data_IF_305349094139
#
_entry.id   IF_305349094139
#
_cell.length_a   1.000
_cell.length_b   1.000
_cell.length_c   1.000
_cell.angle_alpha   90.00
_cell.angle_beta   90.00
_cell.angle_gamma   90.00
#
_symmetry.space_group_name_H-M   'P 1'
#
loop_
_entity.id
_entity.type
_entity.pdbx_description
1 polymer ?
#
# COMPACT_ATOMS: atom_id res chain seq x y z
N UNK A 1 5.54 -39.59 26.01
CA UNK A 1 5.90 -38.30 26.51
C UNK A 1 4.48 -37.87 26.54
N UNK A 2 4.20 -37.48 27.98
CA UNK A 2 2.83 -36.69 27.75
C UNK A 2 2.61 -35.21 27.56
N UNK A 3 1.60 -35.14 27.32
CA UNK A 3 1.26 -33.53 26.77
C UNK A 3 0.95 -32.44 27.40
N UNK A 4 1.03 -33.36 28.97
CA UNK A 4 1.08 -32.47 30.07
C UNK A 4 2.52 -31.83 30.42
N UNK A 5 3.44 -32.50 30.24
CA UNK A 5 5.03 -32.08 30.61
C UNK A 5 5.51 -30.84 29.64
N UNK A 6 4.56 -31.26 28.15
CA UNK A 6 4.72 -30.14 27.62
C UNK A 6 4.03 -28.69 27.56
N UNK A 7 3.15 -28.62 28.18
CA UNK A 7 2.24 -27.56 28.74
C UNK A 7 2.95 -26.96 30.19
N UNK A 8 3.31 -27.69 31.07
CA UNK A 8 4.21 -27.18 32.03
C UNK A 8 5.21 -26.67 31.59
N UNK A 9 6.11 -27.45 30.79
CA UNK A 9 7.36 -25.92 30.14
C UNK A 9 7.01 -25.27 29.67
N UNK A 10 5.46 -24.81 28.51
CA UNK A 10 5.83 -23.29 28.76
C UNK A 10 5.13 -22.47 29.62
N UNK A 11 4.37 -23.02 30.37
CA UNK A 11 3.69 -22.50 31.61
C UNK A 11 4.68 -22.12 32.62
N UNK A 12 5.82 -22.74 32.74
CA UNK A 12 6.96 -21.91 33.34
C UNK A 12 7.98 -21.41 33.42
N UNK A 13 7.79 -20.71 32.01
CA UNK A 13 8.59 -20.19 30.97
C UNK A 13 7.48 -19.37 30.14
N UNK A 14 6.41 -18.88 30.16
CA UNK A 14 5.45 -18.20 29.46
C UNK A 14 6.33 -16.76 29.79
N UNK A 15 6.88 -16.31 30.65
CA UNK A 15 7.61 -15.01 30.40
C UNK A 15 8.44 -14.77 29.37
N UNK A 16 8.96 -15.99 29.20
CA UNK A 16 9.97 -15.48 27.82
C UNK A 16 9.03 -15.34 26.17
N UNK A 17 8.00 -16.30 26.29
CA UNK A 17 7.52 -16.33 25.32
C UNK A 17 6.62 -14.56 25.28
N UNK A 18 6.30 -13.99 26.31
CA UNK A 18 5.82 -12.82 26.31
C UNK A 18 6.70 -11.94 26.13
N UNK A 19 7.76 -11.93 26.30
CA UNK A 19 8.90 -11.24 26.20
C UNK A 19 9.11 -10.93 24.47
N UNK A 20 10.02 -12.20 24.20
CA UNK A 20 9.67 -12.10 22.17
C UNK A 20 8.40 -11.51 21.68
N UNK A 21 7.20 -11.93 22.09
CA UNK A 21 6.02 -11.47 21.51
C UNK A 21 5.75 -10.04 21.64
N UNK A 22 6.06 -9.69 22.74
CA UNK A 22 6.03 -8.01 23.25
C UNK A 22 6.50 -7.45 22.55
N UNK A 23 7.92 -7.96 22.78
CA UNK A 23 8.96 -6.99 21.82
C UNK A 23 8.72 -6.71 20.08
N UNK A 24 7.65 -7.53 19.33
CA UNK A 24 7.27 -7.59 18.33
C UNK A 24 6.28 -7.27 18.20
N UNK A 25 5.16 -7.30 19.09
CA UNK A 25 4.12 -6.44 19.21
C UNK A 25 4.24 -4.99 19.67
N UNK A 26 5.36 -4.70 20.37
CA UNK A 26 5.53 -3.23 19.93
C UNK A 26 5.56 -2.90 18.91
N UNK A 27 6.88 -3.45 18.07
CA UNK A 27 6.80 -2.59 17.25
C UNK A 27 5.88 -2.89 15.92
N UNK A 28 5.46 -3.85 16.12
CA UNK A 28 4.14 -3.60 15.47
C UNK A 28 3.28 -2.91 15.30
N UNK A 29 2.80 -2.32 16.39
CA UNK A 29 2.11 -1.87 17.44
C UNK A 29 2.42 0.15 16.54
N UNK A 30 3.77 -0.05 17.13
CA UNK A 30 4.11 1.26 16.31
C UNK A 30 4.47 1.48 14.60
N UNK A 31 4.50 0.65 14.19
CA UNK A 31 3.88 0.55 12.75
C UNK A 31 2.30 1.15 12.53
N UNK A 32 1.73 0.16 13.19
CA UNK A 32 0.13 0.40 13.05
C UNK A 32 -0.24 1.80 13.44
N UNK A 33 0.15 2.08 14.34
CA UNK A 33 0.20 3.60 14.74
C UNK A 33 0.11 5.01 13.99
N UNK A 34 1.85 4.67 12.87
CA UNK A 34 2.17 5.41 11.91
C UNK A 34 1.37 4.80 10.55
N UNK A 35 1.00 3.87 10.26
CA UNK A 35 0.08 3.35 9.52
C UNK A 35 -1.29 4.21 9.36
N UNK A 36 -1.82 3.84 10.38
CA UNK A 36 -3.26 4.82 10.79
C UNK A 36 -3.16 6.08 10.21
N UNK A 37 -1.94 6.78 11.02
CA UNK A 37 -2.24 8.56 10.48
C UNK A 37 -2.01 9.19 9.45
N UNK A 38 -1.93 7.71 8.01
CA UNK A 38 -0.81 8.18 7.21
C UNK A 38 -2.32 8.09 6.35
N UNK A 39 -2.62 9.08 5.60
CA UNK A 39 -4.23 9.61 5.11
C UNK A 39 -3.88 8.35 3.68
N UNK A 40 -5.20 7.77 3.40
CA UNK A 40 -5.03 6.52 1.93
C UNK A 40 -4.12 5.65 2.46
N UNK A 41 -3.82 5.21 3.66
CA UNK A 41 -2.54 3.97 4.07
C UNK A 41 -4.03 2.92 3.80
N UNK A 42 -4.87 2.94 4.81
CA UNK A 42 -6.09 1.88 4.75
C UNK A 42 -7.06 1.77 4.29
N UNK A 43 -7.66 2.99 4.01
CA UNK A 43 -8.75 2.80 2.80
C UNK A 43 -8.28 4.16 1.93
N UNK A 44 -8.65 3.97 0.99
CA UNK A 44 -8.94 4.90 -0.41
C UNK A 44 -9.90 4.82 -1.50
N UNK A 45 -10.16 5.58 -1.69
CA UNK A 45 -11.50 5.80 -2.99
C UNK A 45 -10.86 5.59 -4.69
N UNK A 46 -11.54 4.49 -5.38
CA UNK A 46 -10.73 4.83 -6.54
C UNK A 46 -11.97 5.47 -7.61
N UNK A 47 -11.54 5.48 -8.81
CA UNK A 47 -12.34 6.73 -9.76
C UNK A 47 -11.09 6.36 -10.82
N UNK A 48 -12.01 6.37 -12.06
CA UNK A 48 -11.46 5.91 -13.40
C UNK A 48 -11.48 6.63 -14.52
N UNK A 49 -10.95 6.62 -15.56
CA UNK A 49 -11.11 7.41 -16.54
C UNK A 49 -10.46 6.80 -17.75
N UNK A 50 -11.42 6.46 -18.62
CA UNK A 50 -10.86 5.70 -19.79
C UNK A 50 -10.93 6.88 -21.11
N UNK A 51 -9.25 6.81 -21.74
CA UNK A 51 -9.51 7.78 -22.94
C UNK A 51 -8.95 6.79 -23.84
N UNK A 52 -9.00 7.31 -24.93
CA UNK A 52 -8.50 7.17 -26.28
C UNK A 52 -7.73 7.83 -26.86
N UNK A 53 -6.66 7.38 -27.17
CA UNK A 53 -5.03 7.90 -28.04
C UNK A 53 -5.24 7.73 -29.52
N UNK A 54 -5.32 8.54 -30.15
CA UNK A 54 -4.99 8.53 -31.72
C UNK A 54 -4.22 9.69 -32.42
N UNK A 55 -4.41 9.33 -33.61
CA UNK A 55 -3.89 10.38 -34.47
C UNK A 55 -4.97 10.99 -35.34
N UNK A 56 -5.34 12.06 -35.51
CA UNK A 56 -5.96 13.31 -36.33
C UNK A 56 -5.70 13.06 -38.01
N UNK A 57 -7.22 12.23 -38.44
CA UNK A 57 -6.50 11.83 -40.07
C UNK A 57 -6.03 13.26 -40.44
N UNK A 58 -4.50 13.83 -41.28
CA UNK A 58 -4.61 14.63 -42.07
C UNK A 58 -5.49 15.00 -43.35
N UNK A 59 -6.26 16.48 -43.87
CA UNK A 59 -6.85 16.20 -45.08
C UNK A 59 -5.86 15.41 -46.27
N UNK A 60 -4.70 15.54 -45.93
CA UNK A 60 -4.64 14.99 -47.49
C UNK A 60 -4.03 13.45 -47.71
N UNK A 61 -5.42 12.49 -47.56
CA UNK A 61 -6.32 11.10 -47.69
C UNK A 61 -4.95 10.11 -47.52
N UNK A 62 -4.06 9.86 -47.55
CA UNK A 62 -2.63 8.68 -47.13
C UNK A 62 -2.94 8.53 -45.90
N UNK A 63 -4.06 7.92 -45.54
CA UNK A 63 -4.78 6.86 -44.36
C UNK A 63 -4.48 5.38 -44.72
N UNK A 64 -2.56 4.96 -44.65
CA UNK A 64 -2.37 3.73 -44.44
C UNK A 64 -3.31 3.11 -42.99
N UNK A 65 -4.19 2.92 -42.83
CA UNK A 65 -4.65 2.31 -41.50
C UNK A 65 -4.23 1.36 -41.04
N UNK A 66 -3.22 0.46 -41.33
CA UNK A 66 -2.65 -0.06 -40.57
C UNK A 66 -1.28 0.51 -39.83
N UNK A 67 -0.85 1.61 -40.31
CA UNK A 67 -0.10 2.64 -39.45
C UNK A 67 -0.45 3.28 -38.53
N UNK A 68 -1.61 3.83 -39.08
CA UNK A 68 -2.52 4.43 -38.18
C UNK A 68 -2.79 3.79 -36.78
N UNK A 69 -3.07 2.23 -36.64
CA UNK A 69 -3.46 1.83 -35.55
C UNK A 69 -2.67 1.74 -34.64
N UNK A 70 -1.04 1.16 -35.05
CA UNK A 70 0.10 0.80 -34.66
C UNK A 70 0.50 2.21 -33.82
N UNK A 71 0.24 3.40 -34.47
CA UNK A 71 0.96 4.35 -34.00
C UNK A 71 -0.17 5.13 -32.53
N UNK A 72 -1.18 4.65 -32.93
CA UNK A 72 -1.90 5.12 -31.70
C UNK A 72 -1.50 4.37 -30.80
N UNK A 73 -1.41 2.72 -30.90
CA UNK A 73 -0.87 2.00 -30.21
C UNK A 73 0.46 2.39 -29.28
N UNK A 74 1.33 3.02 -29.95
CA UNK A 74 2.95 2.85 -29.60
C UNK A 74 2.53 4.52 -28.95
N UNK A 75 1.59 5.31 -28.88
CA UNK A 75 1.71 6.42 -28.17
C UNK A 75 0.64 6.28 -26.91
N UNK A 76 -0.30 5.06 -27.27
CA UNK A 76 -1.03 5.02 -25.85
C UNK A 76 0.03 4.31 -24.84
N UNK A 77 1.20 3.45 -25.39
CA UNK A 77 2.33 2.63 -24.54
C UNK A 77 2.63 4.04 -23.81
N UNK A 78 3.01 4.77 -24.49
CA UNK A 78 3.92 5.93 -24.29
C UNK A 78 3.61 6.67 -23.27
N UNK A 79 2.53 6.72 -23.23
CA UNK A 79 1.47 7.44 -21.99
C UNK A 79 1.72 6.42 -20.51
N UNK A 80 1.20 5.39 -21.08
CA UNK A 80 1.29 4.36 -19.72
C UNK A 80 3.31 4.19 -19.53
N UNK A 81 4.00 4.06 -20.07
CA UNK A 81 5.36 3.69 -19.45
C UNK A 81 6.22 4.74 -19.73
N UNK A 82 5.87 6.01 -19.68
CA UNK A 82 6.97 6.94 -19.92
C UNK A 82 6.16 7.99 -18.33
N UNK A 83 7.41 8.64 -17.66
CA UNK A 83 6.74 9.44 -16.51
C UNK A 83 5.64 10.55 -17.06
N UNK A 84 5.33 10.99 -17.98
CA UNK A 84 4.16 11.66 -18.32
C UNK A 84 3.33 11.97 -16.78
N UNK A 85 2.19 10.99 -16.71
CA UNK A 85 1.26 10.57 -15.60
C UNK A 85 2.11 10.83 -14.11
N UNK A 86 3.87 11.16 -14.17
CA UNK A 86 4.18 11.34 -12.68
C UNK A 86 4.86 12.34 -13.28
N UNK A 87 4.83 13.57 -14.13
CA UNK A 87 5.70 14.44 -14.64
C UNK A 87 4.81 15.68 -13.71
N UNK A 88 5.76 16.71 -13.03
CA UNK A 88 5.13 18.19 -12.52
C UNK A 88 4.40 18.82 -13.24
N UNK A 89 4.47 18.78 -14.80
CA UNK A 89 3.52 19.46 -15.63
C UNK A 89 2.56 19.20 -15.33
N UNK A 90 2.57 17.68 -15.51
CA UNK A 90 0.90 17.15 -15.98
C UNK A 90 -0.03 17.16 -14.34
N UNK A 91 1.12 16.91 -13.26
CA UNK A 91 0.26 16.82 -12.24
C UNK A 91 -0.12 18.33 -11.99
N UNK A 92 0.50 19.75 -12.10
CA UNK A 92 0.28 21.04 -12.25
C UNK A 92 -1.04 21.28 -12.87
N UNK A 93 -0.96 20.28 -14.22
CA UNK A 93 -2.19 21.03 -15.13
C UNK A 93 -3.73 20.00 -14.37
N UNK A 94 -3.31 18.93 -13.84
CA UNK A 94 -4.78 18.60 -13.18
C UNK A 94 -5.03 19.21 -11.80
N UNK A 95 -4.26 19.85 -11.14
CA UNK A 95 -4.73 20.81 -10.37
C UNK A 95 -5.03 21.82 -10.35
N UNK A 96 -4.43 22.87 -11.52
CA UNK A 96 -5.24 23.96 -12.28
C UNK A 96 -6.67 23.53 -12.79
N UNK A 97 -6.97 22.15 -13.35
CA UNK A 97 -8.01 21.52 -14.34
C UNK A 97 -9.14 21.56 -12.55
N UNK A 98 -8.65 20.94 -11.55
CA UNK A 98 -9.44 21.39 -10.82
C UNK A 98 -10.14 22.66 -9.98
N UNK A 99 -9.08 23.13 -10.29
CA UNK A 99 -9.72 24.85 -9.84
C UNK A 99 -10.90 25.23 -10.41
N UNK A 100 -10.67 24.71 -11.72
CA UNK A 100 -11.79 25.56 -12.95
C UNK A 100 -12.93 25.13 -13.04
N UNK A 101 -12.85 23.42 -12.52
CA UNK A 101 -14.48 22.79 -12.45
C UNK A 101 -14.93 22.29 -10.97
N UNK A 102 -14.13 23.50 -10.30
CA UNK A 102 -14.49 23.69 -9.15
C UNK A 102 -16.38 23.82 -8.49
N UNK A 103 -16.60 24.84 -9.72
CA UNK A 103 -18.07 24.55 -9.51
C UNK A 103 -18.62 23.42 -10.02
N UNK A 104 -18.27 22.33 -10.91
CA UNK A 104 -19.07 21.27 -11.09
C UNK A 104 -18.87 20.55 -9.94
N UNK A 105 -18.12 20.26 -9.25
CA UNK A 105 -17.19 19.75 -7.95
C UNK A 105 -18.57 19.82 -6.90
N UNK A 106 -18.50 21.11 -6.81
CA UNK A 106 -19.92 22.17 -5.54
C UNK A 106 -21.04 20.96 -6.16
N UNK A 107 -21.47 21.41 -7.42
CA UNK A 107 -22.65 20.66 -7.59
C UNK A 107 -22.86 18.94 -7.56
N UNK A 108 -21.43 18.51 -7.63
CA UNK A 108 -21.82 17.18 -7.50
C UNK A 108 -21.64 16.47 -6.44
N UNK A 109 -20.77 16.86 -5.39
CA UNK A 109 -20.65 16.56 -3.69
C UNK A 109 -20.75 18.18 -3.08
N UNK A 110 -21.43 18.78 -2.99
CA UNK A 110 -21.77 20.18 -2.37
C UNK A 110 -20.78 21.07 -1.93
N UNK A 111 -21.03 22.07 -0.97
CA UNK A 111 -19.83 23.25 -1.33
C UNK A 111 -19.07 22.62 -0.10
N UNK A 112 -18.73 21.69 0.84
CA UNK A 112 -18.11 21.75 1.68
C UNK A 112 -17.37 20.30 1.39
N UNK A 113 -17.96 20.21 0.09
CA UNK A 113 -17.00 18.30 -0.70
C UNK A 113 -15.21 18.90 -0.03
N UNK A 114 -14.93 17.39 1.00
CA UNK A 114 -13.46 17.30 1.21
C UNK A 114 -12.78 17.00 -0.35
N UNK A 115 -11.57 17.67 -0.15
CA UNK A 115 -11.05 16.82 -2.31
C UNK A 115 -9.65 16.24 -1.48
N UNK A 116 -9.18 16.73 -0.16
CA UNK A 116 -7.79 16.67 0.11
C UNK A 116 -7.19 17.45 0.08
N UNK A 117 -5.43 16.58 0.04
CA UNK A 117 -4.74 17.84 -0.50
C UNK A 117 -4.09 18.09 -2.10
N UNK A 118 -5.45 18.38 -2.82
CA UNK A 118 -5.36 18.10 -4.70
C UNK A 118 -4.46 19.32 -5.05
N UNK A 119 -4.46 20.41 -4.03
CA UNK A 119 -3.16 21.66 -4.74
C UNK A 119 -1.96 20.93 -4.72
N UNK A 120 -1.61 19.94 -4.31
CA UNK A 120 -0.12 19.28 -3.81
C UNK A 120 0.08 18.68 -5.18
N UNK A 121 0.70 18.86 -6.58
CA UNK A 121 0.96 18.18 -7.79
C UNK A 121 2.13 16.88 -7.09
N UNK A 122 2.50 16.62 -6.32
CA UNK A 122 3.49 15.43 -5.97
C UNK A 122 2.43 14.34 -5.16
N UNK A 123 1.61 14.87 -4.94
CA UNK A 123 0.97 14.07 -4.45
C UNK A 123 -0.50 13.39 -5.47
N UNK A 124 -0.50 13.81 -5.90
CA UNK A 124 -1.76 13.58 -7.35
C UNK A 124 -0.78 12.84 -8.39
N UNK A 125 0.61 13.24 -8.68
CA UNK A 125 1.01 12.04 -9.69
C UNK A 125 1.38 10.67 -8.59
N UNK A 126 1.60 10.75 -7.26
CA UNK A 126 1.64 9.46 -6.77
C UNK A 126 0.14 8.67 -6.84
N UNK A 127 -1.13 9.21 -6.67
CA UNK A 127 -2.47 8.80 -7.22
C UNK A 127 -2.34 7.76 -7.85
N UNK A 128 -1.96 8.73 -9.61
CA UNK A 128 -2.13 8.39 -10.58
C UNK A 128 -1.51 7.00 -10.78
N UNK A 129 -2.58 6.04 -11.69
CA UNK A 129 -1.78 4.80 -12.35
C UNK A 129 -2.71 4.88 -13.80
N UNK A 130 -1.78 4.33 -14.66
CA UNK A 130 -2.40 4.13 -16.16
C UNK A 130 -2.27 2.55 -16.46
N UNK A 131 -3.56 2.28 -17.02
CA UNK A 131 -3.40 0.95 -17.72
C UNK A 131 -4.05 0.42 -19.44
N UNK A 132 -3.23 0.17 -20.62
CA UNK A 132 -3.76 0.33 -21.82
C UNK A 132 -4.64 -1.32 -22.13
N UNK A 133 -5.22 -0.84 -23.02
CA UNK A 133 -5.82 -2.00 -24.03
C UNK A 133 -5.84 -1.29 -25.34
N UNK A 134 -4.73 -1.94 -26.24
CA UNK A 134 -4.77 -1.13 -27.54
C UNK A 134 -4.54 0.29 -27.25
N UNK A 135 -5.31 0.69 -27.96
CA UNK A 135 -5.78 2.73 -27.81
C UNK A 135 -6.02 3.30 -26.97
N UNK A 136 -6.70 2.32 -26.12
CA UNK A 136 -7.17 2.78 -24.86
C UNK A 136 -6.74 3.24 -23.25
N UNK A 137 -6.26 4.17 -22.99
CA UNK A 137 -5.32 4.35 -21.45
C UNK A 137 -6.85 4.19 -20.86
N UNK A 138 -6.82 3.40 -19.64
CA UNK A 138 -7.36 3.94 -18.57
C UNK A 138 -6.57 4.39 -17.44
N UNK A 139 -7.07 5.68 -16.92
CA UNK A 139 -6.23 6.21 -15.62
C UNK A 139 -7.25 5.85 -14.75
N UNK A 140 -6.56 5.46 -13.76
CA UNK A 140 -6.91 5.42 -12.37
C UNK A 140 -6.65 6.01 -10.95
N UNK A 141 -7.04 6.49 -10.30
CA UNK A 141 -6.85 7.17 -9.62
C UNK A 141 -7.47 7.15 -7.98
N UNK A 142 -6.58 6.39 -6.96
CA UNK A 142 -6.73 6.35 -5.76
C UNK A 142 -6.41 7.24 -4.75
N UNK A 143 -7.47 7.92 -4.10
CA UNK A 143 -7.47 9.19 -3.53
C UNK A 143 -8.08 8.72 -2.15
N UNK A 144 -7.44 9.86 -0.69
CA UNK A 144 -7.78 9.80 -0.01
C UNK A 144 -9.51 9.87 0.74
N UNK A 145 -10.07 11.05 -0.73
CA UNK A 145 -11.38 11.03 -0.41
C UNK A 145 -12.17 11.15 -1.65
N UNK A 146 -13.67 10.97 -1.26
CA UNK A 146 -14.38 10.43 -2.51
C UNK A 146 -14.79 11.94 -3.69
N UNK A 147 -14.38 12.41 -3.52
CA UNK A 147 -14.54 13.70 -3.82
C UNK A 147 -13.47 13.94 -4.99
N UNK A 148 -12.36 14.25 -4.26
CA UNK A 148 -10.49 14.01 -4.66
C UNK A 148 -10.64 13.23 -5.29
N UNK A 149 -11.02 11.72 -5.63
CA UNK A 149 -10.80 10.80 -6.88
C UNK A 149 -11.41 10.73 -7.16
N UNK A 150 -13.00 11.12 -7.31
CA UNK A 150 -13.58 11.82 -8.98
C UNK A 150 -13.19 13.20 -9.63
N UNK A 151 -12.42 14.15 -8.96
CA UNK A 151 -12.42 15.29 -9.46
C UNK A 151 -10.74 15.12 -9.99
N UNK A 152 -9.87 14.47 -9.19
CA UNK A 152 -8.44 13.95 -10.12
C UNK A 152 -8.43 13.04 -11.04
N UNK A 153 -9.63 11.89 -11.49
CA UNK A 153 -9.88 11.16 -12.73
C UNK A 153 -10.46 12.04 -13.09
N UNK A 154 -11.37 12.75 -13.36
CA UNK A 154 -12.04 13.54 -14.50
C UNK A 154 -11.09 14.47 -15.02
N UNK A 155 -10.36 15.90 -13.88
CA UNK A 155 -9.41 16.60 -14.42
C UNK A 155 -8.43 15.94 -15.23
N UNK A 156 -7.71 14.72 -14.70
CA UNK A 156 -6.67 14.45 -15.55
C UNK A 156 -7.11 13.72 -17.15
N UNK A 157 -8.34 13.34 -17.69
CA UNK A 157 -9.05 12.80 -18.37
C UNK A 157 -9.28 14.00 -19.24
N UNK A 158 -9.42 15.48 -18.65
CA UNK A 158 -9.86 16.26 -19.64
C UNK A 158 -8.56 16.92 -19.92
N UNK A 159 -7.50 17.40 -19.60
CA UNK A 159 -6.19 17.57 -19.37
C UNK A 159 -5.24 16.58 -20.44
N UNK A 160 -5.45 15.49 -20.44
CA UNK A 160 -4.95 14.25 -21.26
C UNK A 160 -5.87 14.83 -22.61
N UNK A 161 -7.03 14.78 -22.64
CA UNK A 161 -7.72 15.37 -23.99
C UNK A 161 -7.27 16.63 -24.77
N UNK A 162 -7.41 18.00 -23.97
CA UNK A 162 -6.94 18.87 -23.86
C UNK A 162 -5.36 18.71 -24.31
N UNK A 163 -4.66 18.66 -23.81
CA UNK A 163 -3.17 18.57 -24.17
C UNK A 163 -2.22 17.38 -24.18
N UNK A 164 -2.56 16.34 -24.55
CA UNK A 164 -1.83 15.51 -25.14
C UNK A 164 -0.81 15.48 -26.06
N UNK A 165 -1.27 16.58 -27.13
CA UNK A 165 -0.49 16.61 -28.18
C UNK A 165 0.53 17.76 -28.30
N UNK A 166 0.68 18.40 -26.90
CA UNK A 166 2.03 18.82 -26.81
C UNK A 166 2.79 18.37 -25.60
N UNK A 167 2.31 16.91 -24.87
CA UNK A 167 3.04 16.37 -24.08
C UNK A 167 3.71 15.20 -24.93
N UNK A 168 3.11 14.83 -26.38
CA UNK A 168 4.03 14.30 -27.47
C UNK A 168 4.58 14.66 -28.87
N UNK A 169 4.29 15.99 -28.64
CA UNK A 169 5.12 17.06 -29.51
C UNK A 169 6.39 16.64 -30.18
N UNK A 170 7.29 16.61 -28.93
CA UNK A 170 8.66 16.31 -29.10
C UNK A 170 8.72 15.18 -29.95
N UNK A 171 8.36 13.79 -29.34
CA UNK A 171 8.25 12.30 -29.91
C UNK A 171 7.95 12.47 -31.56
N UNK A 172 6.85 12.99 -31.94
CA UNK A 172 6.30 13.48 -33.07
C UNK A 172 7.59 14.07 -34.00
N UNK A 173 8.18 15.06 -33.66
CA UNK A 173 8.81 15.92 -34.38
C UNK A 173 10.44 15.33 -34.54
N UNK A 174 10.87 14.37 -33.57
CA UNK A 174 12.33 13.97 -33.76
C UNK A 174 11.82 12.72 -34.98
N UNK A 175 10.89 12.07 -34.76
CA UNK A 175 10.54 11.15 -35.40
C UNK A 175 10.08 11.79 -37.23
N UNK A 176 9.54 12.74 -37.37
CA UNK A 176 9.35 13.13 -38.75
C UNK A 176 10.72 14.07 -39.40
N UNK A 177 11.46 14.51 -38.50
CA UNK A 177 12.94 14.91 -38.81
C UNK A 177 13.86 14.29 -39.32
N UNK A 178 14.00 12.77 -38.98
CA UNK A 178 14.59 11.85 -39.29
C UNK A 178 14.36 10.89 -40.50
N UNK A 179 12.95 11.11 -41.10
CA UNK A 179 12.77 10.24 -41.98
C UNK A 179 12.82 10.30 -43.58
N UNK A 180 12.71 12.11 -43.40
CA UNK A 180 12.48 12.58 -45.05
C UNK A 180 12.35 14.18 -44.92
N UNK A 181 13.26 14.76 -46.19
CA UNK A 181 12.78 16.09 -46.21
C UNK A 181 11.86 16.60 -46.90
N UNK A 182 11.24 16.93 -46.57
CA UNK A 182 9.85 17.54 -47.56
C UNK A 182 8.98 17.60 -46.54
N UNK A 183 7.72 18.44 -46.64
CA UNK A 183 6.59 19.22 -46.42
C UNK A 183 5.87 18.02 -45.84
N UNK A 184 6.07 17.51 -44.28
CA UNK A 184 5.05 16.29 -43.75
C UNK A 184 4.14 17.34 -42.91
N UNK A 185 2.99 17.76 -43.39
CA UNK A 185 1.79 17.70 -42.00
C UNK A 185 2.34 16.67 -40.56
N UNK A 186 2.76 17.24 -39.78
CA UNK A 186 2.54 16.50 -38.53
C UNK A 186 1.64 16.41 -38.20
N UNK A 187 1.05 14.80 -38.22
CA UNK A 187 0.13 14.19 -37.66
C UNK A 187 -0.70 14.42 -36.71
N UNK A 188 -1.40 15.72 -35.67
CA UNK A 188 -2.05 15.74 -34.87
C UNK A 188 -2.03 14.06 -33.81
N UNK A 189 -1.64 14.78 -32.46
CA UNK A 189 -2.18 13.42 -32.06
C UNK A 189 -3.17 14.30 -31.32
N UNK A 190 -4.56 13.20 -30.83
CA UNK A 190 -5.48 13.81 -30.34
C UNK A 190 -5.94 12.07 -29.03
N UNK A 191 -6.73 12.77 -27.92
CA UNK A 191 -7.72 11.93 -27.71
C UNK A 191 -8.77 12.06 -26.91
N UNK A 192 -9.70 11.68 -26.78
CA UNK A 192 -10.95 11.49 -26.77
C UNK A 192 -11.37 10.61 -25.31
N UNK A 193 -12.46 11.18 -24.28
CA UNK A 193 -12.75 10.30 -23.46
C UNK A 193 -13.71 9.08 -23.83
N UNK A 194 -13.76 8.10 -23.13
CA UNK A 194 -14.84 6.94 -23.56
C UNK A 194 -15.66 6.64 -22.66
N UNK A 195 -14.68 7.05 -21.53
CA UNK A 195 -15.85 6.56 -20.47
C UNK A 195 -15.72 7.48 -19.55
N UNK A 196 -16.64 8.39 -18.81
CA UNK A 196 -16.28 9.57 -17.66
C UNK A 196 -15.97 9.08 -16.62
N UNK A 197 -15.19 9.67 -15.61
CA UNK A 197 -15.04 9.35 -14.33
C UNK A 197 -17.00 9.26 -13.79
N UNK A 198 -16.75 7.57 -12.60
CA UNK A 198 -17.68 7.34 -12.23
C UNK A 198 -17.63 7.70 -10.36
N UNK A 199 -18.57 7.53 -9.69
CA UNK A 199 -18.49 8.06 -8.60
C UNK A 199 -17.47 6.84 -8.01
N UNK A 200 -16.50 7.89 -6.91
CA UNK A 200 -15.57 6.72 -6.39
C UNK A 200 -15.68 5.53 -5.59
N UNK A 201 -15.11 4.72 -6.05
CA UNK A 201 -15.57 3.29 -4.63
C UNK A 201 -14.44 3.34 -3.92
N UNK A 202 -14.99 2.75 -2.91
CA UNK A 202 -14.14 2.26 -1.83
C UNK A 202 -12.85 1.09 -1.77
N UNK A 203 -11.63 1.27 -1.80
CA UNK A 203 -11.23 0.04 -2.24
C UNK A 203 -9.83 -0.19 -0.80
N UNK A 204 -8.81 -0.79 -1.14
CA UNK A 204 -8.19 -1.01 0.10
C UNK A 204 -6.89 -0.10 -0.14
N UNK A 205 -6.60 0.64 1.13
CA UNK A 205 -5.38 1.66 0.68
C UNK A 205 -4.34 0.77 0.64
N UNK A 206 -2.81 1.73 -0.16
CA UNK A 206 -1.92 1.46 -0.70
C UNK A 206 -1.37 0.45 0.30
N UNK A 207 -1.03 -0.03 1.99
CA UNK A 207 -0.41 -0.04 2.65
C UNK A 207 -1.44 -1.40 3.16
N UNK A 208 -2.36 -1.68 2.66
CA UNK A 208 -3.80 -2.78 3.54
C UNK A 208 -3.13 -3.87 3.93
N UNK A 209 -1.99 -4.42 2.60
CA UNK A 209 -1.28 -5.53 2.18
C UNK A 209 -0.62 -5.44 3.72
N UNK A 210 0.06 -4.61 4.28
CA UNK A 210 1.13 -4.42 6.07
C UNK A 210 0.43 -4.75 6.18
N UNK A 211 -0.86 -5.17 6.67
CA UNK A 211 -1.67 -5.54 7.65
C UNK A 211 -1.59 -7.18 7.77
N UNK A 212 -2.04 -7.86 6.91
CA UNK A 212 -1.76 -9.32 6.85
C UNK A 212 -0.46 -10.00 7.28
N UNK A 213 1.05 -8.71 6.67
CA UNK A 213 2.23 -8.96 6.97
C UNK A 213 2.51 -9.10 8.45
N UNK A 214 1.80 -7.91 9.19
CA UNK A 214 1.72 -7.33 10.72
C UNK A 214 1.60 -8.92 11.43
N UNK A 215 -0.02 -9.32 10.69
CA UNK A 215 -0.57 -10.44 11.70
C UNK A 215 0.43 -11.77 11.37
N UNK A 216 1.29 -11.85 10.21
CA UNK A 216 2.19 -12.93 10.19
C UNK A 216 3.59 -13.01 11.12
N UNK A 217 3.84 -12.24 11.02
CA UNK A 217 4.84 -11.43 12.01
C UNK A 217 4.84 -11.88 13.37
N UNK A 218 3.61 -11.29 13.61
CA UNK A 218 3.33 -11.82 14.79
C UNK A 218 3.46 -13.33 15.26
N UNK A 219 2.73 -13.87 14.33
CA UNK A 219 3.11 -15.67 14.33
C UNK A 219 3.63 -16.20 13.88
N UNK A 220 4.72 -16.00 13.40
CA UNK A 220 6.30 -16.09 13.51
C UNK A 220 7.00 -15.99 14.81
N UNK A 221 6.37 -14.29 16.07
CA UNK A 221 7.13 -14.27 16.81
C UNK A 221 6.84 -15.26 18.09
N UNK A 222 5.30 -15.79 17.55
CA UNK A 222 5.01 -16.63 19.13
C UNK A 222 5.80 -18.38 18.60
N UNK A 223 5.75 -18.67 17.63
CA UNK A 223 6.21 -19.73 17.32
C UNK A 223 7.55 -19.68 17.41
N UNK A 224 8.55 -18.88 17.14
CA UNK A 224 10.10 -18.55 17.80
C UNK A 224 9.85 -18.40 19.61
N UNK A 225 8.62 -17.50 19.75
CA UNK A 225 9.26 -18.12 21.34
C UNK A 225 8.63 -19.01 21.92
N UNK A 226 7.81 -19.81 21.71
CA UNK A 226 7.82 -21.19 21.90
C UNK A 226 9.25 -22.31 21.69
N UNK A 227 9.71 -21.95 20.08
CA UNK A 227 10.94 -22.80 19.87
C UNK A 227 11.93 -22.22 21.07
N UNK A 228 12.01 -20.63 21.37
CA UNK A 228 13.06 -20.59 22.06
C UNK A 228 12.37 -20.94 23.79
N UNK A 229 11.63 -21.29 23.78
CA UNK A 229 10.87 -21.65 25.24
C UNK A 229 11.90 -23.31 25.62
N UNK A 230 11.52 -23.97 24.67
CA UNK A 230 12.40 -25.37 24.54
C UNK A 230 13.57 -25.37 24.20
N UNK A 231 14.13 -25.02 23.65
CA UNK A 231 15.22 -24.06 23.56
C UNK A 231 16.26 -23.86 25.42
N UNK A 232 15.66 -23.43 25.65
CA UNK A 232 15.81 -22.39 27.07
C UNK A 232 15.88 -23.92 28.46
N UNK A 233 14.55 -25.01 28.19
CA UNK A 233 14.34 -26.34 29.01
C UNK A 233 15.33 -27.23 29.03
N UNK A 234 15.87 -27.05 27.24
CA UNK A 234 16.63 -28.19 26.95
C UNK A 234 18.40 -27.76 27.38
N UNK A 235 18.48 -27.00 27.18
CA UNK A 235 19.75 -26.03 27.92
C UNK A 235 20.00 -26.12 29.35
N UNK A 236 18.83 -26.37 30.02
CA UNK A 236 18.70 -26.43 31.75
C UNK A 236 19.20 -27.19 32.24
N UNK A 237 20.15 -27.83 32.72
CA UNK A 237 20.63 -28.92 33.04
C UNK A 237 20.74 -28.84 34.28
N UNK A 238 19.78 -28.48 35.28
CA UNK A 238 19.72 -28.26 36.39
C UNK A 238 18.43 -29.65 37.21
N UNK A 239 19.07 -30.22 37.88
CA UNK A 239 18.19 -30.96 38.70
C UNK A 239 17.25 -30.10 39.62
N UNK A 240 16.24 -30.39 39.54
CA UNK A 240 15.22 -29.63 40.05
C UNK A 240 13.96 -30.69 40.73
N UNK A 241 13.85 -31.93 40.38
CA UNK A 241 13.37 -33.03 41.07
C UNK A 241 13.85 -34.02 42.11
N UNK A 242 13.81 -34.67 42.88
CA UNK A 242 14.19 -35.64 43.32
C UNK A 242 13.78 -37.39 42.34
N UNK A 243 12.89 -37.15 41.09
CA UNK A 243 12.84 -38.04 40.10
C UNK A 243 14.13 -37.87 39.12
N UNK A 244 14.68 -36.75 38.70
CA UNK A 244 15.04 -36.14 37.87
C UNK A 244 16.61 -36.89 38.54
N UNK A 245 16.78 -36.90 40.26
CA UNK A 245 18.15 -37.14 41.03
C UNK A 245 18.05 -38.96 41.03
N UNK A 246 16.96 -39.63 40.89
CA UNK A 246 16.93 -40.34 40.90
C UNK A 246 17.12 -41.22 39.40
N UNK A 247 17.01 -40.95 38.62
CA UNK A 247 17.14 -41.19 36.90
C UNK A 247 18.38 -41.02 36.91
N UNK A 248 18.68 -39.92 37.08
CA UNK A 248 20.51 -39.60 36.74
C UNK A 248 21.46 -40.08 37.28
N UNK A 249 21.26 -40.87 38.00
CA UNK A 249 22.06 -41.47 39.53
C UNK A 249 21.87 -42.72 39.78
N UNK A 250 20.68 -43.14 39.50
CA UNK A 250 20.54 -44.48 39.90
C UNK A 250 20.19 -45.01 41.47
N UNK A 251 20.43 -43.85 42.08
CA UNK A 251 19.98 -43.83 43.70
C UNK A 251 18.79 -43.39 44.30
N UNK A 252 17.89 -44.59 44.47
CA UNK A 252 16.79 -43.71 45.65
C UNK A 252 16.91 -42.44 46.93
N UNK A 253 15.80 -41.47 46.43
CA UNK A 253 16.72 -40.44 47.02
C UNK A 253 16.01 -40.72 48.55
N UNK A 254 16.88 -41.38 49.71
CA UNK A 254 16.61 -41.04 50.73
C UNK A 254 16.25 -39.92 52.33
N UNK A 255 16.23 -38.50 51.80
CA UNK A 255 15.89 -37.65 52.45
C UNK A 255 15.62 -36.07 51.43
N UNK A 256 14.95 -35.18 51.39
CA UNK A 256 14.61 -34.45 51.07
C UNK A 256 14.72 -33.03 52.09
N UNK A 257 15.60 -32.16 52.18
CA UNK A 257 15.47 -30.70 53.51
C UNK A 257 14.49 -30.12 52.92
N UNK A 258 13.56 -29.56 53.43
CA UNK A 258 12.77 -28.65 53.37
C UNK A 258 13.26 -27.56 53.30
N UNK A 259 12.73 -26.65 52.10
CA UNK A 259 13.29 -25.12 51.93
C UNK A 259 12.57 -24.44 53.62
N UNK A 260 13.31 -23.68 54.34
CA UNK A 260 13.53 -22.99 55.35
C UNK A 260 12.23 -22.17 54.80
N UNK A 261 11.53 -22.14 55.38
CA UNK A 261 10.10 -20.49 55.52
C UNK A 261 10.76 -19.09 55.86
N UNK A 262 10.84 -18.61 54.40
CA UNK A 262 11.56 -17.43 54.43
C UNK A 262 11.08 -16.49 55.10
N UNK A 263 12.17 -15.98 56.12
CA UNK A 263 11.44 -14.89 57.29
C UNK A 263 10.71 -13.93 56.93
N UNK A 264 9.61 -13.93 57.39
CA UNK A 264 8.19 -13.18 57.18
C UNK A 264 8.25 -11.89 56.80
N UNK A 265 6.97 -11.88 55.91
CA UNK A 265 6.52 -10.77 56.33
C UNK A 265 5.06 -10.80 57.01
N UNK A 266 5.92 -10.47 58.50
CA UNK A 266 4.81 -9.65 59.48
C UNK A 266 3.63 -8.92 58.77
N UNK A 267 2.73 -9.94 58.78
CA UNK A 267 1.45 -8.53 58.16
C UNK A 267 0.93 -8.23 59.67
N UNK A 268 0.62 -6.37 59.87
CA UNK A 268 0.71 -5.99 60.93
C UNK A 268 -0.90 -6.15 61.03
N UNK A 269 -1.25 -6.73 62.73
CA UNK A 269 -2.43 -7.00 63.09
C UNK A 269 -3.06 -5.85 63.34
N UNK A 270 -4.28 -5.74 62.25
CA UNK A 270 -5.28 -5.04 62.06
C UNK A 270 -5.87 -4.73 63.79
N UNK A 271 -5.42 -3.71 64.38
CA UNK A 271 -6.02 -3.90 66.08
C UNK A 271 -7.73 -3.11 65.65
N UNK A 272 -8.63 -3.93 66.13
CA UNK A 272 -9.73 -3.63 66.28
C UNK A 272 -9.94 -2.59 67.36
N UNK A 273 -10.77 -1.63 67.02
CA UNK A 273 -10.86 -0.92 68.12
C UNK A 273 -12.11 -0.60 67.67
#
# INVERSE_FOLDING_TARGET
MELRTYWTIIWRRIWVIALVVGIVALYVGYQYYHLRKTPGALKAYNSNITIQIGLQPTSNGDTNSANYVIVSEALADAMVASPILTSHEFDTDISNQIAQDMSVIIQRYGANADLGDWQNPSLIGQALNATRVHSFVTINTNWITTAGAWAIANAAGEVSVAKIGTYFDYVIKNNATQNSPGNFVTPQVSARIITAAPDSITVAGSSSNKLTLYFLMLLVALVLGIALTFLLDYLDDRIRSKDDVTQLLGIPVCAVIPRAPSPGRTRPSASRK
#
